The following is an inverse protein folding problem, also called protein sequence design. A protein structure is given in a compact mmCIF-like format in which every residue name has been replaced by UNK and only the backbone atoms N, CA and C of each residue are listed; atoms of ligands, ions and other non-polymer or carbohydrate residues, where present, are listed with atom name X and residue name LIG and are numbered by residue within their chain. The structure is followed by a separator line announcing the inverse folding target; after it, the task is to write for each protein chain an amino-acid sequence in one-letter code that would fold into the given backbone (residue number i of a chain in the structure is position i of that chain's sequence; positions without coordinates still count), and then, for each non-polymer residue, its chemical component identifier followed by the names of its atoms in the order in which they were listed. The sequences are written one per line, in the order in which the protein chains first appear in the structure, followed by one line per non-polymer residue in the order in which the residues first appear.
data_IF_955735902864
#
_entry.id   IF_955735902864
#
_cell.length_a   1.000
_cell.length_b   1.000
_cell.length_c   1.000
_cell.angle_alpha   90.00
_cell.angle_beta   90.00
_cell.angle_gamma   90.00
#
_symmetry.space_group_name_H-M   'P 1'
#
loop_
_entity.id
_entity.type
_entity.pdbx_description
1 polymer ?
#
# COMPACT_ATOMS: atom_id res chain seq x y z
N UNK A 1 -33.00 -5.93 2.38
CA UNK A 1 -31.90 -4.67 1.76
C UNK A 1 -31.20 -5.46 0.22
N UNK A 2 -31.05 -4.22 -0.35
CA UNK A 2 -30.31 -4.70 -1.60
C UNK A 2 -28.60 -5.52 -1.37
N UNK A 3 -28.66 -6.31 -1.93
CA UNK A 3 -27.26 -7.48 -1.87
C UNK A 3 -26.05 -5.89 -2.22
N UNK A 4 -26.29 -4.74 -2.90
CA UNK A 4 -25.35 -3.79 -3.02
C UNK A 4 -24.83 -3.13 -1.91
N UNK A 5 -26.32 -2.66 -0.84
CA UNK A 5 -26.46 -1.78 0.55
C UNK A 5 -25.61 -2.36 1.17
N UNK A 6 -26.12 -4.01 1.63
CA UNK A 6 -24.47 -4.50 2.39
C UNK A 6 -23.50 -4.80 2.40
N UNK A 7 -23.21 -4.74 0.96
CA UNK A 7 -21.98 -4.85 1.06
C UNK A 7 -21.10 -3.38 1.15
N UNK A 8 -21.88 -2.40 0.80
CA UNK A 8 -21.28 -0.54 1.40
C UNK A 8 -21.41 -0.61 2.60
N UNK A 9 -22.47 -0.89 3.23
CA UNK A 9 -22.39 -1.03 4.67
C UNK A 9 -21.46 -1.87 5.06
N UNK A 10 -21.04 -2.86 4.47
CA UNK A 10 -20.06 -3.72 5.28
C UNK A 10 -18.66 -2.84 4.79
N UNK A 11 -18.91 -2.13 3.70
CA UNK A 11 -17.09 -1.64 3.16
C UNK A 11 -16.62 -0.29 4.43
N UNK A 12 -18.07 -0.15 4.85
CA UNK A 12 -17.60 1.05 5.75
C UNK A 12 -17.52 1.06 7.14
N UNK A 13 -18.41 -0.21 7.52
CA UNK A 13 -17.65 -0.81 9.02
C UNK A 13 -16.15 -1.29 8.71
N UNK A 14 -15.83 -1.68 7.80
CA UNK A 14 -14.36 -2.22 7.57
C UNK A 14 -13.23 -0.73 7.88
N UNK A 15 -13.60 0.33 7.14
CA UNK A 15 -13.14 1.91 7.45
C UNK A 15 -12.89 1.44 9.10
N UNK A 16 -14.12 1.52 9.55
CA UNK A 16 -14.55 2.10 11.29
C UNK A 16 -13.14 0.84 11.87
N UNK A 17 -13.61 -0.17 11.81
CA UNK A 17 -12.92 -1.27 12.24
C UNK A 17 -11.83 -0.96 12.42
N UNK A 18 -10.63 -1.06 11.13
CA UNK A 18 -9.62 -0.84 10.78
C UNK A 18 -9.01 0.37 11.51
N UNK A 19 -9.48 1.67 11.77
CA UNK A 19 -9.34 2.21 12.40
C UNK A 19 -9.09 2.82 13.69
N UNK A 20 -10.03 1.80 14.37
CA UNK A 20 -10.24 1.30 15.73
C UNK A 20 -9.09 0.43 16.13
N UNK A 21 -8.28 -0.19 15.18
CA UNK A 21 -7.16 -1.31 15.53
C UNK A 21 -5.85 -0.17 15.53
N UNK A 22 -5.86 0.75 14.66
CA UNK A 22 -4.82 1.83 14.43
C UNK A 22 -4.69 2.25 15.93
N UNK A 23 -5.96 2.89 16.02
CA UNK A 23 -5.82 3.83 17.52
C UNK A 23 -5.45 2.72 18.94
N UNK A 24 -6.05 1.89 18.87
CA UNK A 24 -6.18 1.26 20.35
C UNK A 24 -4.16 0.70 20.09
N UNK A 25 -3.63 0.12 19.06
CA UNK A 25 -1.77 -0.14 19.11
C UNK A 25 -1.68 1.40 18.80
N UNK A 26 -1.91 2.15 18.39
CA UNK A 26 -0.83 3.38 18.67
C UNK A 26 -1.09 4.18 20.31
N UNK A 27 -2.36 3.95 20.85
CA UNK A 27 -2.09 4.36 22.22
C UNK A 27 -1.15 2.99 23.13
N UNK A 28 -1.46 1.72 22.98
CA UNK A 28 -1.04 0.77 23.73
C UNK A 28 0.45 0.62 23.35
N UNK A 29 1.31 1.38 22.11
CA UNK A 29 2.83 1.38 22.03
C UNK A 29 3.57 2.51 22.73
N UNK A 30 2.60 3.70 23.22
CA UNK A 30 3.01 4.54 24.25
C UNK A 30 4.15 3.89 25.73
N UNK A 31 3.10 2.35 26.23
CA UNK A 31 3.84 1.53 27.17
C UNK A 31 4.73 0.82 27.08
N UNK A 32 5.09 0.34 25.51
CA UNK A 32 5.77 -0.88 25.15
C UNK A 32 6.95 -0.54 25.10
N UNK A 33 7.75 -0.80 26.33
CA UNK A 33 9.87 -0.77 25.54
C UNK A 33 10.25 -1.57 25.19
N UNK A 34 9.60 -3.10 24.83
CA UNK A 34 10.97 -3.77 24.08
C UNK A 34 10.62 -4.03 22.49
N UNK A 35 11.81 -3.03 22.35
CA UNK A 35 12.09 -2.38 21.03
C UNK A 35 11.20 -3.63 19.58
N UNK A 36 11.06 -4.73 19.55
CA UNK A 36 10.62 -6.01 19.07
C UNK A 36 9.25 -6.16 18.88
N UNK A 37 8.26 -6.17 20.05
CA UNK A 37 7.29 -6.14 19.96
C UNK A 37 6.43 -5.08 19.53
N UNK A 38 7.70 -3.64 20.07
CA UNK A 38 6.87 -2.43 19.20
C UNK A 38 6.94 -2.39 17.88
N UNK A 39 8.14 -3.38 17.24
CA UNK A 39 8.24 -2.73 15.76
C UNK A 39 6.82 -3.90 15.10
N UNK A 40 6.59 -5.07 15.63
CA UNK A 40 5.71 -5.76 15.22
C UNK A 40 4.50 -4.96 15.12
N UNK A 41 4.24 -4.50 16.70
CA UNK A 41 2.74 -3.79 16.28
C UNK A 41 2.53 -2.51 16.00
N UNK A 42 3.73 -1.59 15.73
CA UNK A 42 3.56 -0.66 14.94
C UNK A 42 3.72 -1.17 13.25
N UNK A 43 4.16 -2.28 13.10
CA UNK A 43 4.09 -2.85 11.49
C UNK A 43 2.68 -2.94 11.66
N UNK A 44 1.58 -3.83 12.17
CA UNK A 44 0.21 -4.47 12.23
C UNK A 44 -0.75 -2.83 12.28
N UNK A 45 -0.27 -1.98 12.85
CA UNK A 45 -0.81 -0.70 12.75
C UNK A 45 -0.86 0.31 11.65
N UNK A 46 0.26 -0.01 10.94
CA UNK A 46 0.59 0.42 9.98
C UNK A 46 -0.33 -0.26 8.40
N UNK A 47 -0.28 -1.57 8.53
CA UNK A 47 -1.39 -2.43 7.82
C UNK A 47 -2.39 -2.02 7.93
N UNK A 48 -2.81 -1.94 9.08
CA UNK A 48 -4.40 -1.87 9.42
C UNK A 48 -4.76 -0.53 8.83
N UNK A 49 -4.06 0.34 8.65
CA UNK A 49 -4.46 2.23 8.15
C UNK A 49 -4.43 1.75 6.39
N UNK A 50 -3.24 1.01 6.15
CA UNK A 50 -2.89 0.88 4.44
C UNK A 50 -4.64 0.28 3.95
N UNK A 51 -4.91 -0.94 5.12
CA UNK A 51 -6.48 -1.53 5.00
C UNK A 51 -7.61 -0.47 4.88
N UNK A 52 -7.64 0.47 5.65
CA UNK A 52 -8.61 1.73 5.96
C UNK A 52 -8.58 2.38 4.30
N UNK A 53 -7.39 2.83 4.10
CA UNK A 53 -7.45 3.97 2.98
C UNK A 53 -7.38 3.30 1.65
N UNK A 54 -7.53 2.03 1.88
CA UNK A 54 -8.01 0.92 0.26
C UNK A 54 -9.55 0.64 0.55
N UNK A 55 -10.45 0.18 1.47
CA UNK A 55 -11.63 0.04 2.06
C UNK A 55 -12.32 1.16 1.47
N UNK A 56 -11.46 2.85 1.62
CA UNK A 56 -12.25 3.72 1.63
C UNK A 56 -12.13 4.48 -0.10
N UNK A 57 -10.97 3.50 -0.69
CA UNK A 57 -11.01 4.18 -2.08
C UNK A 57 -11.73 3.38 -3.33
N UNK A 58 -11.97 1.77 -2.52
CA UNK A 58 -13.24 0.83 -3.05
C UNK A 58 -14.70 1.82 -2.84
N UNK A 59 -14.68 2.50 -1.86
CA UNK A 59 -16.14 2.75 -1.54
C UNK A 59 -16.32 4.08 -2.19
N UNK A 60 -15.30 4.97 -2.47
CA UNK A 60 -15.57 6.20 -3.51
C UNK A 60 -15.46 5.67 -5.03
N UNK A 61 -14.90 4.39 -5.27
CA UNK A 61 -14.97 4.14 -6.81
C UNK A 61 -16.37 3.29 -6.82
N UNK A 62 -17.29 2.87 -6.20
CA UNK A 62 -18.46 2.07 -5.63
C UNK A 62 -19.09 3.14 -6.03
N UNK A 63 -18.96 4.51 -5.42
CA UNK A 63 -20.46 5.54 -5.14
C UNK A 63 -20.09 6.63 -5.78
N UNK A 64 -18.93 7.07 -6.34
CA UNK A 64 -18.75 8.51 -6.94
C UNK A 64 -18.83 8.25 -8.37
N UNK A 65 -18.68 9.14 -9.52
CA UNK A 65 -18.10 9.75 -10.39
C UNK A 65 -17.13 10.39 -10.27
N UNK A 66 -15.82 9.53 -10.87
CA UNK A 66 -14.43 10.02 -10.93
C UNK A 66 -14.34 11.67 -11.01
N UNK A 67 -14.52 12.93 -11.33
CA UNK A 67 -14.02 14.25 -11.89
C UNK A 67 -12.56 13.94 -12.36
N UNK A 68 -13.06 14.35 -13.61
CA UNK A 68 -11.86 14.64 -14.66
C UNK A 68 -10.20 15.53 -14.02
N UNK A 69 -9.18 14.41 -13.16
CA UNK A 69 -8.25 15.28 -13.39
C UNK A 69 -7.43 16.41 -13.77
N UNK A 70 -7.20 18.12 -13.04
CA UNK A 70 -6.65 18.62 -14.47
C UNK A 70 -5.13 18.46 -14.64
N UNK A 71 -4.67 18.78 -15.70
CA UNK A 71 -3.03 18.45 -16.04
C UNK A 71 -2.61 19.08 -15.05
N UNK A 72 -2.57 19.79 -14.01
CA UNK A 72 -1.66 20.12 -13.09
C UNK A 72 -1.84 19.52 -11.98
N UNK A 73 -2.73 18.90 -11.59
CA UNK A 73 -2.90 17.75 -10.28
C UNK A 73 -2.18 16.35 -11.22
N UNK A 74 -2.53 15.66 -12.37
CA UNK A 74 -1.70 14.40 -13.50
C UNK A 74 -0.07 15.22 -13.08
N UNK A 75 0.30 16.41 -13.48
CA UNK A 75 1.76 16.60 -13.21
C UNK A 75 2.08 16.08 -12.00
N UNK A 76 1.60 16.93 -11.14
CA UNK A 76 2.09 16.66 -9.16
C UNK A 76 2.02 14.80 -8.89
N UNK A 77 0.73 14.50 -9.28
CA UNK A 77 1.11 12.75 -8.76
C UNK A 77 2.06 12.17 -9.90
N UNK A 78 2.24 12.42 -10.74
CA UNK A 78 3.36 12.07 -11.78
C UNK A 78 4.91 11.82 -11.10
N UNK A 79 4.76 13.55 -10.80
CA UNK A 79 6.04 13.71 -10.17
C UNK A 79 6.86 12.99 -9.16
N UNK A 80 5.74 13.00 -8.19
CA UNK A 80 6.04 12.48 -6.62
C UNK A 80 5.87 11.09 -7.28
N UNK A 81 5.23 10.17 -8.09
CA UNK A 81 5.28 8.67 -8.07
C UNK A 81 7.06 8.22 -8.94
N UNK A 82 7.10 8.96 -9.72
CA UNK A 82 8.48 9.18 -10.33
C UNK A 82 9.77 9.43 -9.27
N UNK A 83 9.19 10.30 -8.33
CA UNK A 83 10.35 10.60 -7.08
C UNK A 83 10.66 9.12 -6.50
N UNK A 84 9.24 8.71 -5.76
CA UNK A 84 9.75 7.35 -5.13
C UNK A 84 10.03 6.41 -5.99
N UNK A 85 9.89 6.29 -7.34
CA UNK A 85 10.13 4.96 -7.88
C UNK A 85 11.72 4.85 -7.95
N UNK A 86 12.38 6.06 -7.72
CA UNK A 86 14.18 6.56 -7.82
C UNK A 86 14.43 6.20 -6.40
N UNK A 87 13.59 6.75 -5.47
CA UNK A 87 13.67 6.12 -4.04
C UNK A 87 13.87 4.50 -3.55
N UNK A 88 12.87 4.13 -4.37
CA UNK A 88 12.95 2.52 -3.70
C UNK A 88 14.03 1.45 -4.56
N UNK A 89 14.44 1.77 -6.45
CA UNK A 89 15.35 1.52 -6.85
C UNK A 89 16.99 1.61 -6.49
N UNK A 90 17.02 2.69 -5.36
CA UNK A 90 18.08 3.59 -4.79
C UNK A 90 18.19 2.58 -3.77
N UNK A 91 17.25 1.96 -2.99
CA UNK A 91 16.99 1.05 -1.86
C UNK A 91 16.96 -0.48 -2.24
N UNK A 92 16.43 -0.67 -3.43
CA UNK A 92 16.64 -2.26 -4.10
C UNK A 92 18.26 -2.46 -4.20
N UNK A 93 18.72 -1.13 -4.94
CA UNK A 93 20.62 -1.23 -4.64
C UNK A 93 21.26 -1.50 -3.57
N UNK A 94 20.63 -0.25 -2.64
CA UNK A 94 22.09 -0.84 -1.42
C UNK A 94 21.30 -2.00 -0.73
N UNK A 95 20.27 -2.39 -0.40
CA UNK A 95 19.76 -3.85 0.09
C UNK A 95 20.40 -4.78 -0.68
N UNK A 96 20.40 -4.80 -1.86
CA UNK A 96 20.99 -5.95 -2.46
C UNK A 96 22.60 -5.73 -2.77
N UNK A 97 23.63 -4.64 -2.38
CA UNK A 97 25.21 -4.73 -2.79
C UNK A 97 25.67 -5.01 -1.25
N UNK A 98 24.85 -4.78 -0.05
CA UNK A 98 25.09 -5.30 1.63
C UNK A 98 24.56 -6.71 1.55
N UNK A 99 23.73 -7.39 1.20
CA UNK A 99 22.98 -8.89 1.41
C UNK A 99 24.06 -9.75 1.26
N UNK A 100 25.33 -9.76 0.59
CA UNK A 100 25.63 -11.09 0.22
C UNK A 100 26.96 -11.13 1.90
N UNK A 101 27.49 -9.64 2.37
CA UNK A 101 27.92 -9.61 2.98
C UNK A 101 27.61 -9.57 4.60
N UNK A 102 26.36 -9.79 4.47
CA UNK A 102 25.56 -9.94 6.53
C UNK A 102 25.92 -11.34 7.03
N UNK A 103 26.67 -11.37 7.58
CA UNK A 103 26.96 -12.71 8.45
C UNK A 103 25.87 -13.15 9.19
N UNK A 104 24.88 -12.34 9.88
CA UNK A 104 24.11 -12.58 11.14
C UNK A 104 22.25 -13.11 9.96
N UNK A 105 22.32 -14.38 10.20
CA UNK A 105 21.13 -15.04 9.20
C UNK A 105 20.12 -14.56 9.74
N UNK A 106 20.12 -13.94 10.84
CA UNK A 106 18.07 -13.35 11.14
C UNK A 106 18.36 -11.96 10.75
N UNK A 107 19.19 -11.25 10.74
CA UNK A 107 19.10 -9.50 9.64
C UNK A 107 19.17 -9.90 7.98
N UNK A 108 19.93 -11.36 7.81
CA UNK A 108 19.48 -11.71 6.37
C UNK A 108 18.60 -11.68 6.09
N UNK A 109 17.60 -12.48 7.01
CA UNK A 109 15.55 -12.73 6.28
C UNK A 109 15.27 -11.70 6.25
N UNK A 110 15.91 -10.56 7.52
CA UNK A 110 14.98 -9.25 7.53
C UNK A 110 15.22 -8.65 6.23
N UNK A 111 16.95 -8.24 5.91
CA UNK A 111 16.84 -7.73 5.15
C UNK A 111 16.51 -8.29 3.39
N UNK A 112 16.48 -9.39 3.15
CA UNK A 112 15.69 -10.34 2.23
C UNK A 112 14.18 -10.07 2.21
N UNK A 113 13.63 -9.89 3.25
CA UNK A 113 11.90 -9.59 3.37
C UNK A 113 11.29 -8.08 2.80
N UNK A 114 12.25 -7.27 3.03
CA UNK A 114 12.35 -6.11 2.58
C UNK A 114 12.68 -5.84 1.61
N UNK A 115 13.69 -6.35 0.91
CA UNK A 115 13.89 -6.28 -0.69
C UNK A 115 13.20 -6.70 -1.51
N UNK A 116 12.18 -7.79 -1.48
CA UNK A 116 11.28 -8.21 -1.59
C UNK A 116 9.87 -7.47 -1.56
N UNK A 117 9.36 -7.02 -0.49
CA UNK A 117 8.77 -5.85 -0.73
C UNK A 117 8.61 -4.08 -1.34
N UNK A 118 10.11 -3.80 -1.21
CA UNK A 118 10.23 -3.02 -1.78
C UNK A 118 10.60 -2.96 -4.01
N UNK A 119 11.17 -4.44 -4.20
CA UNK A 119 10.41 -4.26 -5.29
C UNK A 119 9.57 -4.55 -6.27
N UNK A 120 8.48 -5.41 -4.65
CA UNK A 120 6.98 -5.01 -5.07
C UNK A 120 6.36 -4.27 -5.14
N UNK A 121 6.65 -2.97 -4.27
CA UNK A 121 6.28 -1.17 -4.46
C UNK A 121 7.50 -0.75 -5.38
N UNK A 122 8.30 -0.99 -6.10
CA UNK A 122 8.86 -0.29 -6.98
C UNK A 122 8.28 -0.67 -8.52
N UNK A 123 7.52 -2.09 -8.27
CA UNK A 123 6.73 -2.44 -9.70
C UNK A 123 5.11 -2.16 -9.44
N UNK A 124 4.82 -1.72 -9.04
CA UNK A 124 3.51 -1.04 -8.30
C UNK A 124 3.29 0.11 -8.59
N UNK A 125 4.25 1.42 -8.23
CA UNK A 125 4.29 2.50 -8.29
C UNK A 125 4.85 2.56 -10.13
N UNK A 126 5.33 1.86 -10.52
CA UNK A 126 5.40 1.58 -12.30
C UNK A 126 4.18 1.21 -12.92
N UNK A 127 3.02 0.88 -12.18
CA UNK A 127 2.02 0.59 -12.91
C UNK A 127 0.95 1.58 -12.43
N UNK A 128 0.92 2.13 -11.45
CA UNK A 128 0.66 3.41 -11.31
C UNK A 128 0.54 4.41 -12.06
N UNK A 129 2.28 5.19 -12.58
CA UNK A 129 2.63 6.11 -13.67
C UNK A 129 2.53 5.28 -14.24
N UNK A 130 2.06 4.45 -15.23
CA UNK A 130 1.61 3.76 -16.38
C UNK A 130 0.36 4.44 -16.55
N UNK A 131 -0.73 4.23 -15.85
CA UNK A 131 -2.00 4.77 -15.73
C UNK A 131 -2.37 6.36 -15.61
N UNK A 132 -1.35 6.91 -14.99
CA UNK A 132 -1.56 8.52 -14.95
C UNK A 132 -0.82 9.39 -16.21
N UNK A 133 -0.35 8.53 -17.12
CA UNK A 133 0.32 9.01 -17.88
C UNK A 133 -0.70 8.98 -18.85
N UNK A 134 -1.98 8.19 -18.88
CA UNK A 134 -2.90 8.23 -19.81
C UNK A 134 -3.78 9.48 -19.88
N UNK A 135 -3.48 10.03 -18.75
CA UNK A 135 -4.17 11.71 -18.65
C UNK A 135 -5.57 11.73 -18.78
N UNK A 136 -6.25 12.71 -20.22
CA UNK A 136 -7.50 12.04 -19.67
C UNK A 136 -8.13 11.20 -20.48
N UNK A 137 -7.57 10.13 -20.97
CA UNK A 137 -8.41 8.80 -20.76
C UNK A 137 -7.96 7.67 -20.24
N UNK A 138 -8.16 8.11 -18.68
CA UNK A 138 -8.41 6.94 -17.64
C UNK A 138 -9.72 6.61 -17.69
N UNK A 139 -9.95 5.67 -17.45
CA UNK A 139 -10.99 4.83 -17.48
C UNK A 139 -11.29 4.60 -15.60
N UNK A 140 -12.73 3.97 -15.35
CA UNK A 140 -13.05 3.49 -13.89
C UNK A 140 -12.31 1.95 -13.65
N UNK A 141 -12.06 1.29 -14.63
CA UNK A 141 -11.47 0.09 -14.61
C UNK A 141 -9.83 0.46 -14.84
N UNK A 142 -9.15 1.56 -14.96
CA UNK A 142 -7.98 1.54 -14.43
C UNK A 142 -7.71 1.89 -12.85
N UNK A 143 -8.21 2.30 -12.51
CA UNK A 143 -8.62 2.71 -10.84
C UNK A 143 -8.59 1.49 -10.49
N UNK A 144 -9.54 0.50 -11.23
CA UNK A 144 -9.46 -0.49 -10.33
C UNK A 144 -8.24 -1.44 -10.39
N UNK A 145 -7.66 -1.24 -11.05
CA UNK A 145 -6.74 -2.19 -11.92
C UNK A 145 -5.30 -1.44 -10.42
N UNK A 146 -5.14 -0.46 -10.45
CA UNK A 146 -4.40 -0.22 -9.23
C UNK A 146 -4.56 -0.47 -8.24
N UNK A 147 -5.87 -0.50 -7.86
CA UNK A 147 -6.09 -0.49 -6.16
C UNK A 147 -6.34 -2.29 -6.11
N UNK A 148 -6.63 -3.08 -7.22
CA UNK A 148 -6.28 -4.52 -7.02
C UNK A 148 -4.99 -4.98 -6.98
N UNK A 149 -4.39 -4.11 -7.86
CA UNK A 149 -2.77 -4.85 -7.64
C UNK A 149 -1.59 -4.20 -6.38
N UNK A 150 -2.68 -3.53 -5.73
CA UNK A 150 -2.14 -2.97 -4.35
C UNK A 150 -2.65 -3.98 -2.96
N UNK A 151 -3.05 -5.12 -3.80
CA UNK A 151 -3.81 -6.16 -2.30
C UNK A 151 -2.65 -7.27 -2.32
N UNK A 152 -2.49 -7.36 -0.82
CA UNK A 152 -1.34 -7.96 -1.05
C UNK A 152 -0.94 -9.87 -1.13
N UNK A 153 -1.97 -10.25 -1.92
CA UNK A 153 -2.04 -11.51 -1.53
C UNK A 153 -1.97 -12.36 -3.78
N UNK A 154 -0.90 -11.54 -4.46
CA UNK A 154 -0.63 -11.87 -5.89
C UNK A 154 0.83 -12.47 -5.50
N UNK A 155 0.70 -13.70 -5.17
CA UNK A 155 2.21 -14.13 -4.94
C UNK A 155 2.53 -15.79 -3.90
N UNK A 156 1.33 -16.19 -3.78
CA UNK A 156 1.66 -18.04 -3.27
C UNK A 156 0.70 -18.70 -4.56
N UNK A 157 1.43 -19.56 -5.56
CA UNK A 157 1.35 -20.63 -5.66
C UNK A 157 0.69 -21.48 -4.78
N UNK A 158 -1.16 -21.75 -4.62
CA UNK A 158 -1.32 -22.73 -4.19
C UNK A 158 -2.68 -22.20 -3.47
N UNK A 159 -3.71 -22.48 -4.34
CA UNK A 159 -5.09 -22.51 -3.71
C UNK A 159 -6.22 -21.54 -4.60
#
# INVERSE_FOLDING_TARGET
MSSKNALLDFIKRQIVVENEIVDSLNEALKSIGNPSVRGVLKGISLDSLKHAEMYDAALKLLTTTQQALSQEHLDKQKSLVEKHIRVEAELIKKISDILPTVENEKVKLLLTAILEDEKRHHMLLNAVLEIIVKGETITEEDWWEILWKNVPFHGAPGG
#
